data_IF_616809282320
#
_entry.id   IF_616809282320
#
_cell.length_a   1.000
_cell.length_b   1.000
_cell.length_c   1.000
_cell.angle_alpha   90.00
_cell.angle_beta   90.00
_cell.angle_gamma   90.00
#
_symmetry.space_group_name_H-M   'P 1'
#
loop_
_entity.id
_entity.type
_entity.pdbx_description
1 polymer ?
#
# COMPACT_ATOMS: atom_id res chain seq x y z
N UNK A 1 -31.53 -2.89 -11.70
CA UNK A 1 -30.71 -1.72 -10.59
C UNK A 1 -30.30 -1.32 -11.67
N UNK A 2 -30.55 -0.07 -12.28
CA UNK A 2 -29.04 0.69 -13.08
C UNK A 2 -28.02 1.22 -11.66
N UNK A 3 -26.92 0.52 -12.19
CA UNK A 3 -26.40 1.07 -11.32
C UNK A 3 -25.27 2.58 -11.78
N UNK A 4 -25.64 3.44 -10.63
CA UNK A 4 -24.87 4.86 -11.02
C UNK A 4 -23.74 4.75 -11.31
N UNK A 5 -23.19 4.59 -12.73
CA UNK A 5 -22.20 4.60 -13.07
C UNK A 5 -20.98 6.32 -12.09
N UNK A 6 -20.55 5.68 -11.14
CA UNK A 6 -19.67 6.87 -10.18
C UNK A 6 -18.70 6.79 -11.30
N UNK A 7 -18.79 8.23 -11.82
CA UNK A 7 -17.24 8.92 -12.97
C UNK A 7 -16.81 8.72 -11.87
N UNK A 8 -15.16 8.03 -11.66
CA UNK A 8 -14.15 8.34 -10.72
C UNK A 8 -12.97 9.08 -11.71
N UNK A 9 -12.67 10.04 -10.95
CA UNK A 9 -11.55 11.07 -12.22
C UNK A 9 -10.13 10.13 -12.08
N UNK A 10 -9.32 10.24 -12.82
CA UNK A 10 -8.21 9.75 -12.32
C UNK A 10 -6.99 10.55 -11.85
N UNK A 11 -6.17 9.49 -11.24
CA UNK A 11 -5.45 9.85 -10.11
C UNK A 11 -3.97 9.81 -10.34
N UNK A 12 -3.70 11.47 -10.52
CA UNK A 12 -2.15 11.01 -10.51
C UNK A 12 -1.22 10.95 -9.61
N UNK A 13 -0.30 9.96 -9.85
CA UNK A 13 0.94 9.19 -8.89
C UNK A 13 2.15 9.65 -9.56
N UNK A 14 3.04 9.70 -8.47
CA UNK A 14 4.77 9.42 -9.11
C UNK A 14 4.81 11.25 -9.47
N UNK A 15 4.72 12.06 -8.46
CA UNK A 15 4.73 13.75 -8.82
C UNK A 15 4.01 14.22 -9.90
N UNK A 16 2.88 13.41 -10.31
CA UNK A 16 2.18 13.75 -11.80
C UNK A 16 3.04 13.33 -13.16
N UNK A 17 3.32 12.28 -13.07
CA UNK A 17 4.16 11.91 -14.31
C UNK A 17 3.53 10.81 -14.79
N UNK A 18 2.45 10.11 -14.28
CA UNK A 18 1.66 8.86 -14.58
C UNK A 18 0.42 9.84 -13.97
N UNK A 19 -0.72 9.10 -14.72
CA UNK A 19 -2.46 8.98 -14.02
C UNK A 19 -2.58 7.70 -14.04
N UNK A 20 -3.59 7.24 -13.27
CA UNK A 20 -3.79 5.58 -12.80
C UNK A 20 -5.75 5.88 -12.93
N UNK A 21 -5.96 5.15 -14.03
CA UNK A 21 -7.41 4.78 -13.86
C UNK A 21 -7.78 3.71 -12.70
N UNK A 22 -8.56 3.68 -11.52
CA UNK A 22 -8.72 2.70 -10.52
C UNK A 22 -9.95 1.67 -10.77
N UNK A 23 -10.88 2.66 -12.16
CA UNK A 23 -11.72 1.53 -12.53
C UNK A 23 -11.23 0.30 -13.10
N UNK A 24 -10.55 0.67 -14.17
CA UNK A 24 -9.41 -0.37 -14.98
C UNK A 24 -8.42 -1.10 -14.78
N UNK A 25 -8.53 -0.12 -13.65
CA UNK A 25 -6.19 -1.18 -13.11
C UNK A 25 -5.75 -0.74 -14.12
N UNK A 26 -5.55 0.51 -14.40
CA UNK A 26 -4.50 0.74 -15.24
C UNK A 26 -3.55 2.19 -15.37
N UNK A 27 -2.12 2.04 -15.62
CA UNK A 27 -1.33 3.12 -15.37
C UNK A 27 -1.16 3.64 -16.46
N UNK A 28 -0.96 4.91 -16.76
CA UNK A 28 -0.63 5.84 -18.26
C UNK A 28 0.51 6.71 -17.59
N UNK A 29 1.32 7.23 -18.62
CA UNK A 29 2.10 8.39 -18.81
C UNK A 29 1.64 9.64 -19.45
N UNK A 30 1.79 10.80 -18.56
CA UNK A 30 1.48 11.78 -18.76
C UNK A 30 2.04 12.23 -20.03
N UNK A 31 3.30 12.35 -20.28
CA UNK A 31 3.72 13.15 -20.89
C UNK A 31 4.43 12.69 -22.03
N UNK A 32 4.76 11.33 -22.79
CA UNK A 32 4.82 10.39 -23.77
C UNK A 32 3.94 9.07 -23.72
N UNK A 33 3.89 9.15 -25.21
CA UNK A 33 2.80 7.67 -25.58
C UNK A 33 3.70 6.33 -25.20
N UNK A 34 2.81 5.80 -24.53
CA UNK A 34 3.52 4.12 -24.13
C UNK A 34 2.20 3.47 -24.43
N UNK A 35 2.76 2.23 -25.70
CA UNK A 35 1.64 1.61 -26.52
C UNK A 35 1.07 0.13 -25.31
N UNK A 36 1.84 0.04 -24.56
CA UNK A 36 1.62 -1.04 -23.18
C UNK A 36 1.01 -0.29 -22.35
N UNK A 37 0.01 -1.20 -21.74
CA UNK A 37 -0.55 -0.61 -20.30
C UNK A 37 0.06 -1.27 -19.22
N UNK A 38 0.40 0.05 -18.22
CA UNK A 38 0.77 -0.82 -16.73
C UNK A 38 -0.06 -1.22 -16.06
N UNK A 39 -0.31 -2.55 -15.86
CA UNK A 39 -1.40 -2.82 -14.81
C UNK A 39 -1.28 -2.64 -13.34
N UNK A 40 -2.44 -2.04 -12.27
CA UNK A 40 -2.44 -1.21 -11.52
C UNK A 40 -2.96 -2.39 -10.65
N UNK A 41 -2.56 -3.10 -9.31
CA UNK A 41 -3.12 -3.97 -8.57
C UNK A 41 -3.15 -3.24 -7.40
N UNK A 42 -4.37 -3.75 -6.42
CA UNK A 42 -4.29 -3.77 -4.82
C UNK A 42 -3.66 -4.46 -3.85
N UNK A 43 -2.44 -3.74 -3.32
CA UNK A 43 -1.70 -4.38 -2.76
C UNK A 43 -1.89 -4.55 -1.33
N UNK A 44 -2.66 -5.54 -0.83
CA UNK A 44 -3.34 -6.71 0.29
C UNK A 44 -2.19 -7.61 1.12
N UNK A 45 -1.31 -7.89 0.48
CA UNK A 45 -0.52 -9.29 1.04
C UNK A 45 0.50 -9.23 0.41
N UNK A 46 1.70 -9.61 0.71
CA UNK A 46 2.95 -8.97 0.54
C UNK A 46 3.90 -10.33 0.79
N UNK A 47 4.44 -10.78 0.17
CA UNK A 47 5.69 -11.98 0.52
C UNK A 47 6.72 -11.13 1.50
N UNK A 48 6.56 -12.18 2.92
CA UNK A 48 7.78 -11.72 3.51
C UNK A 48 9.62 -11.36 2.93
N UNK A 49 10.04 -10.88 3.67
CA UNK A 49 11.71 -10.30 3.40
C UNK A 49 11.41 -9.34 2.10
N UNK A 50 10.61 -9.97 0.77
CA UNK A 50 10.51 -8.95 -0.03
C UNK A 50 9.59 -7.52 -0.42
N UNK A 51 8.77 -7.81 0.66
CA UNK A 51 7.41 -6.76 0.47
C UNK A 51 7.27 -6.25 -0.78
N UNK A 52 7.38 -7.45 -1.48
CA UNK A 52 6.30 -7.48 -3.06
C UNK A 52 5.16 -7.84 -2.51
N UNK A 53 4.04 -7.19 -3.71
CA UNK A 53 2.58 -7.32 -3.30
C UNK A 53 2.66 -8.68 -4.20
N UNK A 54 1.51 -9.83 -3.40
CA UNK A 54 1.27 -10.87 -4.46
C UNK A 54 0.20 -10.55 -5.50
N UNK A 55 0.26 -11.21 -6.48
CA UNK A 55 -0.53 -11.35 -7.58
C UNK A 55 -2.28 -11.38 -7.21
N UNK A 56 -3.09 -10.70 -7.71
CA UNK A 56 -3.99 -10.11 -7.18
C UNK A 56 -5.48 -11.36 -7.22
N UNK A 57 -5.36 -12.00 -7.90
CA UNK A 57 -5.91 -13.88 -7.32
C UNK A 57 -5.61 -14.39 -6.81
N UNK A 58 -4.38 -14.33 -6.07
CA UNK A 58 -3.78 -15.05 -5.21
C UNK A 58 -4.23 -14.04 -3.65
N UNK A 59 -4.18 -12.92 -3.83
CA UNK A 59 -4.14 -12.18 -2.86
C UNK A 59 -5.75 -12.02 -2.44
N UNK A 60 -6.50 -11.98 -3.67
CA UNK A 60 -8.15 -12.37 -3.09
C UNK A 60 -8.51 -13.68 -2.65
N UNK A 61 -8.08 -14.85 -2.62
CA UNK A 61 -8.03 -15.89 -2.21
C UNK A 61 -7.85 -15.66 -0.69
N UNK A 62 -6.31 -15.04 -0.04
CA UNK A 62 -6.27 -15.22 0.95
C UNK A 62 -6.97 -14.03 1.87
N UNK A 63 -6.89 -13.21 1.38
CA UNK A 63 -7.94 -11.79 1.85
C UNK A 63 -9.69 -12.61 2.28
N UNK A 64 -10.47 -13.55 1.24
CA UNK A 64 -11.15 -13.94 1.25
C UNK A 64 -11.50 -14.86 2.90
N UNK A 65 -10.38 -15.61 3.22
CA UNK A 65 -10.23 -16.90 3.97
C UNK A 65 -9.83 -15.82 5.22
N UNK A 66 -9.03 -15.19 5.62
CA UNK A 66 -8.82 -13.97 6.35
C UNK A 66 -9.94 -13.53 6.65
N UNK A 67 -10.98 -12.97 5.85
CA UNK A 67 -12.14 -11.92 6.07
C UNK A 67 -13.32 -13.29 7.08
N UNK A 68 -13.10 -14.70 6.25
CA UNK A 68 -13.87 -15.21 6.46
C UNK A 68 -13.54 -15.95 8.52
N UNK A 69 -12.21 -15.83 8.81
CA UNK A 69 -11.89 -15.99 9.86
C UNK A 69 -11.93 -14.76 10.96
N UNK A 70 -11.42 -13.71 10.53
CA UNK A 70 -11.27 -12.34 11.10
C UNK A 70 -11.97 -11.27 11.49
N UNK A 71 -13.39 -11.12 9.98
CA UNK A 71 -14.14 -9.97 10.13
C UNK A 71 -15.07 -9.54 11.43
N UNK A 72 -14.24 -8.55 11.81
CA UNK A 72 -15.08 -7.97 13.22
C UNK A 72 -14.27 -8.52 14.46
N UNK A 73 -13.20 -8.99 14.13
CA UNK A 73 -12.59 -9.01 15.10
C UNK A 73 -10.96 -7.82 14.85
N UNK A 74 -10.86 -7.11 16.14
CA UNK A 74 -9.50 -6.45 16.20
C UNK A 74 -8.44 -7.02 16.12
N UNK A 75 -7.18 -6.87 15.52
CA UNK A 75 -6.43 -7.64 16.23
C UNK A 75 -5.77 -7.11 17.19
N UNK A 76 -5.10 -8.16 18.03
CA UNK A 76 -4.32 -7.54 19.33
C UNK A 76 -3.34 -6.50 18.95
N UNK A 77 -2.85 -5.71 19.23
CA UNK A 77 -1.79 -4.39 18.67
C UNK A 77 -0.73 -4.71 19.79
N UNK A 78 0.25 -6.28 19.94
CA UNK A 78 0.92 -6.36 20.62
C UNK A 78 2.47 -6.31 19.53
N UNK A 79 2.17 -5.22 19.09
CA UNK A 79 3.55 -4.45 18.60
C UNK A 79 4.78 -4.32 19.56
N UNK A 80 4.96 -5.74 20.46
CA UNK A 80 6.46 -5.33 20.81
C UNK A 80 7.72 -5.28 19.94
N UNK A 81 7.08 -4.13 19.89
CA UNK A 81 8.87 -3.97 18.82
C UNK A 81 9.57 -3.63 20.65
N UNK A 82 10.14 -4.95 20.72
CA UNK A 82 11.39 -4.69 21.12
C UNK A 82 12.75 -3.88 20.50
N UNK A 83 12.23 -2.43 20.75
CA UNK A 83 13.24 -1.39 20.46
C UNK A 83 14.38 -2.07 21.75
N UNK A 84 15.48 -2.38 21.92
CA UNK A 84 16.05 -2.87 22.60
C UNK A 84 16.16 -1.32 23.18
N UNK A 85 15.70 -1.54 24.98
CA UNK A 85 15.67 -0.52 25.77
C UNK A 85 17.48 -0.58 25.63
N UNK A 86 18.43 0.42 25.24
CA UNK A 86 19.46 0.70 25.25
C UNK A 86 19.50 1.77 26.48
N UNK A 87 20.24 0.65 27.89
CA UNK A 87 20.34 0.90 29.24
C UNK A 87 20.78 2.52 29.53
N UNK A 88 20.38 3.49 30.13
CA UNK A 88 20.42 4.60 31.02
C UNK A 88 22.13 5.02 30.99
N UNK A 89 23.03 6.16 30.94
CA UNK A 89 24.12 6.34 30.50
C UNK A 89 24.65 7.49 30.04
N UNK A 90 24.06 8.54 30.51
CA UNK A 90 25.09 10.21 31.68
C UNK A 90 25.30 10.47 29.89
N UNK A 91 24.95 12.12 30.25
CA UNK A 91 25.47 13.63 29.98
C UNK A 91 26.20 13.45 28.39
N UNK A 92 25.94 14.47 27.80
CA UNK A 92 26.75 15.60 26.90
C UNK A 92 25.98 16.41 26.16
N UNK A 93 25.78 17.87 27.07
CA UNK A 93 25.26 19.03 25.78
C UNK A 93 26.18 19.22 24.44
N UNK A 94 25.95 19.01 23.59
CA UNK A 94 26.08 20.16 22.19
C UNK A 94 25.16 20.53 21.15
N UNK A 95 25.10 21.54 21.13
CA UNK A 95 24.29 22.56 20.18
C UNK A 95 24.93 22.15 18.57
N UNK A 96 23.67 21.96 18.33
CA UNK A 96 23.65 22.45 16.82
C UNK A 96 22.85 23.78 16.21
N UNK A 97 23.29 24.44 16.31
CA UNK A 97 22.03 25.84 15.64
C UNK A 97 22.57 25.54 14.05
N UNK A 98 21.46 25.97 13.21
CA UNK A 98 21.29 26.33 12.52
C UNK A 98 23.09 26.47 11.52
#
# INVERSE_FOLDING_TARGET
>A
EMEELVNIERVCVRGGLYEVDVTQGECYPVYWNQADKIPVMRGQWFIDGTWQPLEEKESNLIEQEHLSCFRGQQMQENFDIEVSKSIDGKDAVHSFKL
#
